data_IF_609677245979
#
_entry.id   IF_609677245979
#
_cell.length_a   1.000
_cell.length_b   1.000
_cell.length_c   1.000
_cell.angle_alpha   90.00
_cell.angle_beta   90.00
_cell.angle_gamma   90.00
#
_symmetry.space_group_name_H-M   'P 1'
#
loop_
_entity.id
_entity.type
_entity.pdbx_description
1 polymer ?
#
# COMPACT_ATOMS: atom_id res chain seq x y z
N UNK A 1 -36.56 -33.73 -4.38
CA UNK A 1 -36.07 -33.59 -3.54
C UNK A 1 -35.34 -32.28 -3.52
N UNK A 2 -35.67 -31.51 -3.39
CA UNK A 2 -34.09 -30.61 -3.60
C UNK A 2 -34.13 -29.80 -2.35
N UNK A 3 -32.91 -29.91 -1.68
CA UNK A 3 -32.09 -29.20 -0.60
C UNK A 3 -31.40 -28.65 -1.18
N UNK A 4 -31.99 -27.27 -0.99
CA UNK A 4 -31.05 -25.86 -1.41
C UNK A 4 -30.59 -25.25 0.17
N UNK A 5 -29.03 -26.05 0.16
CA UNK A 5 -28.21 -25.36 1.66
C UNK A 5 -28.00 -23.89 1.66
N UNK A 6 -28.45 -23.58 1.82
CA UNK A 6 -27.78 -21.64 2.19
C UNK A 6 -26.86 -21.54 2.75
N UNK A 7 -25.32 -20.82 1.95
CA UNK A 7 -24.36 -20.80 2.39
C UNK A 7 -24.26 -19.46 2.82
N UNK A 8 -24.79 -19.25 3.81
CA UNK A 8 -24.06 -17.60 4.79
C UNK A 8 -22.86 -17.10 4.33
N UNK A 9 -22.37 -16.39 3.55
CA UNK A 9 -21.40 -16.15 2.87
C UNK A 9 -20.87 -15.31 4.01
N UNK A 10 -19.75 -15.40 4.88
CA UNK A 10 -18.89 -14.92 6.03
C UNK A 10 -18.16 -13.56 5.28
N UNK A 11 -18.55 -12.85 5.90
CA UNK A 11 -17.84 -11.45 5.60
C UNK A 11 -16.50 -11.18 5.43
N UNK A 12 -15.98 -10.97 4.35
CA UNK A 12 -14.75 -10.42 4.22
C UNK A 12 -13.61 -10.55 5.07
N UNK A 13 -12.74 -11.12 5.36
CA UNK A 13 -11.63 -11.46 6.92
C UNK A 13 -10.65 -10.60 6.59
N UNK A 14 -10.57 -9.63 7.65
CA UNK A 14 -8.99 -8.83 7.31
C UNK A 14 -8.95 -7.74 6.25
N UNK A 15 -9.26 -6.81 6.78
CA UNK A 15 -9.05 -5.54 5.87
C UNK A 15 -7.64 -4.62 6.84
N UNK A 16 -6.49 -4.14 6.54
CA UNK A 16 -5.64 -3.38 7.13
C UNK A 16 -6.05 -2.14 6.81
N UNK A 17 -6.53 -1.37 7.48
CA UNK A 17 -6.36 0.13 7.12
C UNK A 17 -5.21 0.75 7.95
N UNK A 18 -4.19 1.44 7.28
CA UNK A 18 -3.08 1.93 7.72
C UNK A 18 -3.54 3.46 6.81
N UNK A 19 -4.17 4.40 8.27
CA UNK A 19 -4.00 5.86 8.09
C UNK A 19 -2.74 6.43 8.10
N UNK A 20 -1.96 6.87 6.79
CA UNK A 20 -0.49 7.93 6.46
C UNK A 20 -1.10 8.93 7.35
N UNK A 21 -2.43 9.72 8.04
CA UNK A 21 -2.35 10.73 8.59
C UNK A 21 -1.37 10.35 10.33
N UNK A 22 -0.33 10.65 10.20
CA UNK A 22 0.13 10.75 11.04
C UNK A 22 -0.83 11.43 12.38
N UNK A 23 -1.37 9.98 13.21
CA UNK A 23 -2.23 10.29 14.08
C UNK A 23 -2.22 11.99 14.52
N UNK A 24 -2.92 12.37 14.16
CA UNK A 24 -2.99 14.15 15.55
C UNK A 24 -2.40 13.91 16.67
N UNK A 25 -0.86 14.01 16.56
CA UNK A 25 -0.19 13.59 17.93
C UNK A 25 -1.19 14.56 18.49
N UNK A 26 -1.37 13.35 19.68
CA UNK A 26 -2.49 13.60 20.40
C UNK A 26 -2.49 15.16 20.87
N UNK A 27 -3.62 15.86 20.16
CA UNK A 27 -3.72 17.79 20.21
C UNK A 27 -3.48 18.47 21.47
N UNK A 28 -2.42 17.66 22.52
CA UNK A 28 -1.66 18.23 23.42
C UNK A 28 -1.11 19.89 22.39
N UNK A 29 -2.81 20.67 22.79
CA UNK A 29 -2.46 22.22 22.71
C UNK A 29 -1.04 22.25 22.92
N UNK A 30 0.26 22.69 21.82
CA UNK A 30 1.12 23.91 22.56
C UNK A 30 0.22 25.18 22.66
N UNK A 31 -0.18 25.43 24.09
CA UNK A 31 -0.56 26.60 24.65
C UNK A 31 0.85 27.41 24.24
N UNK A 32 1.20 28.32 23.40
CA UNK A 32 1.75 29.57 23.81
C UNK A 32 1.59 30.23 25.15
N UNK A 33 2.61 30.55 25.27
CA UNK A 33 2.42 31.68 27.01
C UNK A 33 1.83 33.24 25.63
N UNK A 34 1.16 34.14 26.37
CA UNK A 34 0.93 35.06 25.62
C UNK A 34 2.39 35.97 24.90
N UNK A 35 3.78 35.24 25.17
CA UNK A 35 4.95 35.85 24.84
C UNK A 35 5.26 35.24 23.55
N UNK A 36 4.91 34.03 23.08
CA UNK A 36 5.35 33.41 22.03
C UNK A 36 6.36 32.60 22.30
N UNK A 37 6.85 32.03 23.57
CA UNK A 37 7.77 31.42 24.15
C UNK A 37 7.00 29.99 24.32
N UNK A 38 8.24 28.94 24.04
CA UNK A 38 8.17 27.88 24.29
C UNK A 38 7.82 27.73 25.79
N UNK A 39 7.04 27.06 26.78
CA UNK A 39 7.74 26.44 28.35
C UNK A 39 7.89 25.41 28.11
N UNK A 40 10.30 25.33 28.77
CA UNK A 40 10.64 24.33 28.06
C UNK A 40 10.33 23.12 29.37
N UNK A 41 9.08 22.81 29.80
CA UNK A 41 8.99 21.53 31.09
C UNK A 41 8.07 20.41 30.02
N UNK A 42 9.23 19.48 29.82
CA UNK A 42 8.89 18.39 29.53
C UNK A 42 8.76 17.37 28.18
N UNK A 43 9.37 18.49 27.22
CA UNK A 43 9.86 17.85 25.52
C UNK A 43 10.64 17.28 25.53
N UNK A 44 11.39 15.88 25.22
CA UNK A 44 11.90 15.07 24.61
C UNK A 44 11.63 15.70 23.04
N UNK A 45 11.60 16.81 22.58
CA UNK A 45 12.16 16.67 21.11
C UNK A 45 12.92 16.11 20.86
N UNK A 46 13.11 14.77 19.97
CA UNK A 46 14.45 14.27 18.87
C UNK A 46 14.47 15.59 18.02
N UNK A 47 15.67 16.25 18.12
CA UNK A 47 16.07 17.26 17.45
C UNK A 47 17.15 16.22 16.23
N UNK A 48 15.93 16.71 15.12
CA UNK A 48 16.08 16.40 13.89
C UNK A 48 17.38 16.79 13.21
N UNK A 49 18.21 16.24 12.81
CA UNK A 49 19.48 16.47 12.30
C UNK A 49 18.84 17.47 10.61
N UNK A 50 19.09 18.80 10.86
CA UNK A 50 18.94 19.67 9.65
C UNK A 50 17.94 20.24 9.52
N UNK A 51 17.09 21.27 9.71
CA UNK A 51 16.32 22.22 9.71
C UNK A 51 14.82 22.19 9.20
N UNK A 52 14.21 20.52 9.61
CA UNK A 52 12.79 20.63 9.28
C UNK A 52 12.40 21.32 10.20
N UNK A 53 11.62 22.44 9.75
CA UNK A 53 10.53 23.40 9.97
C UNK A 53 9.26 22.72 10.36
N UNK A 54 8.31 22.78 11.34
CA UNK A 54 6.74 22.09 11.83
C UNK A 54 6.16 22.43 10.37
N UNK A 55 6.20 23.14 9.58
CA UNK A 55 5.79 23.46 7.97
C UNK A 55 5.92 22.38 7.27
N UNK A 56 7.32 21.34 7.29
CA UNK A 56 7.69 20.64 7.05
C UNK A 56 6.53 19.20 6.93
N UNK A 57 5.89 18.57 8.33
CA UNK A 57 5.18 18.02 8.85
C UNK A 57 3.69 18.14 8.15
N UNK A 58 3.02 19.23 8.48
CA UNK A 58 1.62 19.39 7.24
C UNK A 58 1.84 19.13 6.47
N UNK A 59 3.48 19.31 5.11
CA UNK A 59 3.70 18.78 3.71
C UNK A 59 3.32 17.35 4.12
N UNK A 60 3.61 16.90 5.04
CA UNK A 60 3.38 15.00 4.93
C UNK A 60 2.01 14.82 4.66
N UNK A 61 1.43 15.83 5.11
CA UNK A 61 -0.24 15.41 4.88
C UNK A 61 -0.68 14.85 3.69
N UNK A 62 -0.05 15.25 2.62
CA UNK A 62 -0.38 14.61 1.42
C UNK A 62 0.46 13.01 0.85
N UNK A 63 0.42 12.22 1.68
CA UNK A 63 0.77 11.12 1.45
C UNK A 63 -1.10 10.21 1.54
N UNK A 64 -0.97 9.53 0.31
CA UNK A 64 -2.26 8.55 0.37
C UNK A 64 -2.59 7.84 1.47
N UNK A 65 -3.70 7.70 2.14
CA UNK A 65 -4.26 6.58 2.70
C UNK A 65 -3.99 5.49 2.11
N UNK A 66 -3.76 4.52 2.52
CA UNK A 66 -3.43 3.05 2.11
C UNK A 66 -3.77 2.19 2.88
N UNK A 67 -4.42 0.84 2.08
CA UNK A 67 -5.37 -0.53 2.69
C UNK A 67 -4.87 -1.69 1.65
N UNK A 68 -4.64 -2.51 2.51
CA UNK A 68 -4.09 -3.79 1.49
C UNK A 68 -5.40 -4.57 1.53
N UNK A 69 -6.13 -4.96 0.44
CA UNK A 69 -6.81 -6.31 0.33
C UNK A 69 -6.92 -7.55 0.00
N UNK A 70 -7.13 -8.58 0.22
CA UNK A 70 -7.25 -9.77 0.08
C UNK A 70 -8.46 -10.48 -0.15
N UNK A 71 -8.24 -10.30 -1.73
CA UNK A 71 -10.01 -10.08 -2.49
C UNK A 71 -10.35 -11.27 -2.58
N UNK A 72 -9.72 -12.73 -2.57
CA UNK A 72 -10.70 -13.95 -2.98
C UNK A 72 -11.36 -14.19 -4.04
N UNK A 73 -10.81 -13.17 -5.16
CA UNK A 73 -11.62 -12.99 -6.64
C UNK A 73 -12.32 -11.67 -5.84
N UNK A 74 -11.75 -11.19 -7.16
CA UNK A 74 -12.47 -9.25 -7.04
C UNK A 74 -13.43 -8.96 -7.85
N UNK A 75 -13.72 -9.97 -9.37
CA UNK A 75 -14.92 -9.09 -9.77
C UNK A 75 -16.03 -9.65 -8.93
N UNK A 76 -16.52 -10.49 -8.12
CA UNK A 76 -18.19 -10.75 -7.36
C UNK A 76 -18.29 -10.12 -6.52
N UNK A 77 -17.05 -8.89 -6.07
CA UNK A 77 -16.74 -8.24 -4.69
C UNK A 77 -16.71 -7.04 -5.18
N UNK A 78 -16.53 -6.48 -6.56
CA UNK A 78 -16.26 -5.48 -6.92
C UNK A 78 -16.78 -3.66 -6.77
N UNK A 79 -18.15 -3.86 -6.30
CA UNK A 79 -19.28 -3.11 -5.77
C UNK A 79 -18.91 -2.71 -4.24
N UNK A 80 -18.79 -3.39 -3.35
CA UNK A 80 -18.50 -3.36 -1.96
C UNK A 80 -17.34 -2.82 -2.07
N UNK A 81 -16.23 -3.30 -2.69
CA UNK A 81 -14.54 -2.89 -2.18
C UNK A 81 -14.77 -1.58 -2.89
N UNK A 82 -14.99 -1.04 -4.09
CA UNK A 82 -15.19 0.24 -4.68
C UNK A 82 -16.02 1.18 -3.15
N UNK A 83 -17.06 0.48 -2.50
CA UNK A 83 -18.06 1.55 -1.76
C UNK A 83 -16.93 1.56 0.02
N UNK A 84 -16.32 0.78 -0.22
CA UNK A 84 -15.51 0.19 1.00
C UNK A 84 -13.98 1.69 0.70
N UNK A 85 -13.45 1.76 -0.19
CA UNK A 85 -12.65 2.80 -0.54
C UNK A 85 -13.08 4.13 -0.86
N UNK A 86 -14.14 4.27 -0.92
CA UNK A 86 -14.59 5.80 -1.05
C UNK A 86 -15.14 6.28 0.68
N UNK A 87 -16.22 4.99 1.11
CA UNK A 87 -16.36 5.24 2.94
C UNK A 87 -15.48 5.33 3.21
N UNK A 88 -14.41 5.37 2.93
CA UNK A 88 -13.31 5.24 3.65
C UNK A 88 -11.92 5.51 3.36
N UNK A 89 -12.37 6.84 2.20
CA UNK A 89 -11.87 8.09 1.80
C UNK A 89 -9.70 6.97 1.77
N UNK A 90 -9.92 6.12 0.91
CA UNK A 90 -8.69 5.45 0.40
C UNK A 90 -8.02 6.34 -0.72
N UNK A 91 -6.90 6.64 -0.43
CA UNK A 91 -6.07 7.04 -1.78
C UNK A 91 -5.40 5.67 -2.80
N UNK A 92 -4.85 4.93 -2.30
CA UNK A 92 -4.29 3.74 -2.85
C UNK A 92 -4.23 2.37 -2.13
N UNK A 93 -5.36 1.69 -2.62
CA UNK A 93 -5.23 0.35 -2.12
C UNK A 93 -4.30 -0.89 -2.93
N UNK A 94 -3.95 -1.41 -2.49
CA UNK A 94 -2.45 -3.09 -2.87
C UNK A 94 -3.71 -3.98 -2.69
N UNK A 95 -3.91 -4.75 -3.42
CA UNK A 95 -5.09 -5.79 -3.84
C UNK A 95 -4.26 -6.82 -3.96
N UNK A 96 -4.60 -8.12 -3.56
CA UNK A 96 -4.14 -9.11 -3.93
C UNK A 96 -5.23 -10.54 -4.20
N UNK A 97 -4.45 -11.89 -4.74
CA UNK A 97 -5.69 -12.31 -4.90
C UNK A 97 -7.09 -12.49 -5.45
N UNK A 98 -6.72 -11.25 -6.47
CA UNK A 98 -7.54 -10.67 -7.55
C UNK A 98 -8.83 -11.52 -8.03
N UNK A 99 -7.85 -12.51 -8.72
CA UNK A 99 -8.38 -13.85 -9.72
C UNK A 99 -9.23 -13.70 -10.84
N UNK A 100 -8.25 -12.60 -11.68
CA UNK A 100 -8.80 -12.24 -12.76
C UNK A 100 -8.20 -13.53 -14.12
N UNK A 101 -8.93 -13.61 -14.73
CA UNK A 101 -8.68 -14.30 -15.80
C UNK A 101 -8.32 -14.21 -17.55
N UNK A 102 -6.81 -14.11 -17.42
CA UNK A 102 -6.49 -13.66 -18.68
C UNK A 102 -7.23 -13.60 -19.74
N UNK A 103 -7.83 -14.92 -19.73
CA UNK A 103 -9.04 -15.27 -21.13
C UNK A 103 -9.86 -14.57 -21.13
N UNK A 104 -10.44 -13.78 -20.07
CA UNK A 104 -11.56 -13.43 -20.00
C UNK A 104 -11.19 -12.10 -19.88
N UNK A 105 -10.90 -11.26 -20.86
CA UNK A 105 -10.67 -9.91 -21.48
C UNK A 105 -11.89 -9.14 -20.95
N UNK A 106 -12.90 -9.67 -21.17
CA UNK A 106 -13.98 -9.11 -20.85
C UNK A 106 -14.16 -8.69 -19.12
N UNK A 107 -13.52 -9.28 -18.16
CA UNK A 107 -13.73 -9.08 -17.00
C UNK A 107 -12.76 -8.09 -16.31
N UNK A 108 -11.35 -7.65 -16.99
CA UNK A 108 -10.28 -6.37 -16.83
C UNK A 108 -11.25 -5.50 -16.83
N UNK A 109 -11.70 -5.47 -18.35
CA UNK A 109 -12.17 -4.31 -18.98
C UNK A 109 -13.40 -3.33 -18.13
N UNK A 110 -14.29 -4.59 -17.54
CA UNK A 110 -15.09 -4.61 -16.78
C UNK A 110 -15.03 -3.63 -15.43
N UNK A 111 -14.08 -4.24 -14.73
CA UNK A 111 -13.41 -3.66 -13.44
C UNK A 111 -12.70 -2.57 -13.58
N UNK A 112 -12.21 -1.99 -14.72
CA UNK A 112 -11.22 -1.04 -15.31
C UNK A 112 -12.20 -0.15 -15.82
N UNK A 113 -13.42 -0.51 -16.24
CA UNK A 113 -14.49 0.80 -16.53
C UNK A 113 -15.33 1.14 -15.23
N UNK A 114 -15.42 0.09 -14.80
CA UNK A 114 -16.27 0.14 -13.07
C UNK A 114 -15.85 1.72 -12.65
N UNK A 115 -14.53 0.55 -12.18
CA UNK A 115 -13.56 1.90 -11.35
C UNK A 115 -13.34 3.31 -11.70
N UNK A 116 -13.12 3.40 -13.08
CA UNK A 116 -12.69 4.29 -14.00
C UNK A 116 -14.35 5.42 -13.70
N UNK A 117 -15.25 4.79 -14.17
CA UNK A 117 -16.38 5.59 -13.69
C UNK A 117 -16.53 6.37 -12.00
N UNK A 118 -15.82 6.09 -11.21
CA UNK A 118 -15.74 5.90 -10.22
C UNK A 118 -14.75 7.18 -9.61
N UNK A 119 -13.88 7.52 -10.32
CA UNK A 119 -12.57 8.29 -9.72
C UNK A 119 -11.32 7.31 -9.36
N UNK A 120 -11.79 6.06 -9.86
CA UNK A 120 -10.45 5.38 -9.69
C UNK A 120 -9.69 4.21 -10.24
N UNK A 121 -8.28 5.20 -10.42
CA UNK A 121 -7.65 4.15 -11.32
C UNK A 121 -7.29 2.88 -11.23
N UNK A 122 -7.32 2.08 -11.70
CA UNK A 122 -6.88 0.57 -11.60
C UNK A 122 -5.53 0.14 -12.32
N UNK A 123 -4.70 -0.96 -12.08
CA UNK A 123 -3.57 -1.43 -12.81
C UNK A 123 -3.88 -2.91 -12.63
N UNK A 124 -3.32 -4.02 -13.12
CA UNK A 124 -3.12 -5.48 -12.59
C UNK A 124 -1.81 -6.09 -13.54
N UNK A 125 -1.53 -7.26 -12.49
CA UNK A 125 -1.16 -8.54 -13.19
C UNK A 125 -1.78 -9.64 -12.59
N UNK A 126 -2.75 -10.00 -14.30
CA UNK A 126 -3.67 -11.43 -13.86
C UNK A 126 -2.20 -12.65 -14.03
N UNK A 127 -2.68 -13.66 -13.81
CA UNK A 127 -2.17 -14.84 -13.33
C UNK A 127 -2.61 -16.10 -14.01
N UNK A 128 -1.83 -16.32 -15.18
CA UNK A 128 -2.48 -17.70 -16.10
C UNK A 128 -2.61 -18.75 -15.32
N UNK A 129 -4.10 -18.84 -15.61
CA UNK A 129 -4.95 -19.79 -15.07
C UNK A 129 -6.05 -19.02 -13.95
N UNK A 130 -5.30 -18.32 -13.59
CA UNK A 130 -6.88 -17.29 -13.04
C UNK A 130 -6.91 -17.21 -11.30
N UNK A 131 -5.96 -17.77 -10.80
CA UNK A 131 -5.99 -17.67 -9.20
C UNK A 131 -4.72 -17.10 -8.58
N UNK A 132 -4.57 -15.91 -7.78
CA UNK A 132 -3.70 -15.54 -7.04
C UNK A 132 -3.96 -13.89 -8.00
N UNK A 133 -2.58 -13.47 -8.61
CA UNK A 133 -2.56 -12.16 -8.98
C UNK A 133 -2.58 -11.30 -7.77
N UNK A 134 -1.95 -9.99 -8.11
CA UNK A 134 -1.58 -8.88 -7.67
C UNK A 134 -2.33 -7.74 -8.59
N UNK A 135 -2.73 -6.40 -7.87
CA UNK A 135 -3.22 -5.21 -8.72
C UNK A 135 -3.42 -3.47 -7.90
N UNK A 136 -2.95 -2.73 -7.96
CA UNK A 136 -2.96 -1.56 -7.47
C UNK A 136 -4.60 -0.72 -7.73
N UNK A 137 -4.82 -0.32 -7.29
CA UNK A 137 -5.46 0.75 -7.35
C UNK A 137 -5.73 2.35 -6.67
N UNK A 138 -5.78 3.51 -7.52
CA UNK A 138 -5.61 4.81 -6.88
C UNK A 138 -6.77 5.46 -6.94
N UNK A 139 -6.79 6.44 -6.38
CA UNK A 139 -8.19 7.58 -6.05
C UNK A 139 -7.46 8.56 -7.16
N UNK A 140 -8.20 8.70 -8.52
CA UNK A 140 -7.91 9.57 -9.59
C UNK A 140 -7.83 11.41 -9.73
N UNK A 141 -8.78 11.59 -8.22
CA UNK A 141 -8.85 12.95 -7.82
C UNK A 141 -7.89 13.62 -7.52
N UNK A 142 -7.06 12.78 -6.72
CA UNK A 142 -6.00 13.16 -5.89
C UNK A 142 -4.66 12.39 -6.66
N UNK A 143 -4.18 11.46 -7.06
CA UNK A 143 -3.18 10.69 -7.72
C UNK A 143 -3.20 10.57 -9.29
N UNK A 144 -2.34 9.97 -9.39
CA UNK A 144 -1.81 9.22 -10.92
C UNK A 144 -1.03 8.17 -10.65
N UNK A 145 -1.76 6.96 -11.34
CA UNK A 145 -1.01 6.09 -10.94
C UNK A 145 -0.85 5.19 -12.69
N UNK A 146 0.71 4.97 -12.65
CA UNK A 146 1.12 4.23 -14.08
C UNK A 146 1.93 2.96 -13.83
N UNK A 147 1.81 1.93 -14.89
CA UNK A 147 2.07 0.51 -14.59
C UNK A 147 3.81 0.76 -14.44
N UNK A 148 4.37 0.52 -13.88
CA UNK A 148 6.22 1.01 -13.99
C UNK A 148 6.33 -0.71 -15.27
N UNK A 149 7.77 -0.25 -16.37
CA UNK A 149 7.69 -1.13 -17.40
C UNK A 149 8.86 -1.78 -16.16
N UNK A 150 8.56 -2.84 -15.98
CA UNK A 150 9.79 -3.85 -14.69
C UNK A 150 9.66 -5.16 -15.67
N UNK A 151 10.28 -6.01 -16.11
CA UNK A 151 10.31 -7.02 -16.41
C UNK A 151 10.30 -8.14 -15.15
N UNK A 152 9.09 -8.75 -15.19
CA UNK A 152 8.57 -9.82 -14.16
C UNK A 152 9.07 -10.84 -14.43
N UNK A 153 9.70 -11.97 -13.74
CA UNK A 153 10.09 -13.45 -13.95
C UNK A 153 8.47 -13.84 -14.25
N UNK A 154 8.76 -15.08 -15.22
CA UNK A 154 7.27 -15.82 -15.18
C UNK A 154 6.74 -16.12 -14.30
N UNK A 155 6.02 -16.07 -13.79
CA UNK A 155 4.74 -16.90 -12.69
C UNK A 155 5.10 -16.56 -11.05
N UNK A 156 5.38 -14.77 -11.02
CA UNK A 156 5.35 -14.47 -10.07
C UNK A 156 4.10 -13.53 -9.92
N UNK A 157 3.76 -12.96 -8.75
CA UNK A 157 2.10 -12.68 -8.49
C UNK A 157 2.60 -10.70 -7.89
N UNK A 158 3.46 -10.42 -9.19
CA UNK A 158 3.68 -8.75 -8.20
C UNK A 158 3.47 -7.76 -9.44
N UNK A 159 3.16 -6.89 -9.16
CA UNK A 159 2.96 -5.37 -10.28
C UNK A 159 3.38 -4.44 -9.27
N UNK A 160 4.16 -2.97 -10.37
CA UNK A 160 4.98 -2.22 -9.58
C UNK A 160 3.91 -0.77 -10.41
N UNK A 161 4.21 -0.10 -9.59
CA UNK A 161 3.14 1.36 -9.95
C UNK A 161 4.01 2.67 -9.63
N UNK A 162 3.74 3.52 -10.74
CA UNK A 162 4.05 5.01 -10.12
C UNK A 162 3.56 5.83 -9.99
N UNK A 163 3.15 5.94 -8.56
CA UNK A 163 2.13 6.99 -7.91
C UNK A 163 2.65 8.52 -8.08
N UNK A 164 1.91 9.17 -8.75
CA UNK A 164 2.02 11.01 -9.01
C UNK A 164 0.83 11.86 -8.07
N UNK A 165 1.11 12.29 -6.89
CA UNK A 165 0.26 13.46 -6.51
C UNK A 165 -0.38 14.71 -7.68
N UNK A 166 -1.40 14.96 -7.95
CA UNK A 166 -1.89 15.65 -8.63
C UNK A 166 -2.03 17.36 -8.07
N UNK A 167 -1.71 17.24 -6.71
CA UNK A 167 -1.39 18.48 -6.05
C UNK A 167 -0.05 19.26 -6.18
N UNK A 168 0.10 20.40 -6.61
CA UNK A 168 1.59 21.25 -6.80
C UNK A 168 2.12 21.11 -5.59
N UNK A 169 1.62 21.22 -4.65
CA UNK A 169 2.39 21.77 -3.40
C UNK A 169 2.96 20.34 -2.94
N UNK A 170 2.49 19.02 -3.52
CA UNK A 170 3.10 17.54 -2.64
C UNK A 170 4.28 17.22 -2.22
N UNK A 171 4.47 17.05 -1.27
CA UNK A 171 6.15 17.14 -1.12
C UNK A 171 6.96 15.57 -1.90
N UNK A 172 6.05 14.94 -2.10
CA UNK A 172 6.76 13.88 -2.79
C UNK A 172 5.91 13.87 -4.28
N UNK A 173 6.68 14.25 -4.97
CA UNK A 173 6.43 14.43 -6.86
C UNK A 173 5.81 12.74 -7.39
N UNK A 174 6.98 11.70 -6.75
CA UNK A 174 7.16 10.80 -7.18
C UNK A 174 6.67 9.35 -5.51
N UNK A 175 5.86 8.00 -5.90
CA UNK A 175 5.97 7.46 -5.53
C UNK A 175 6.06 6.24 -6.02
N UNK A 176 7.19 5.18 -5.28
CA UNK A 176 6.99 3.72 -5.95
C UNK A 176 5.92 2.85 -5.20
N UNK A 177 5.34 2.24 -5.70
CA UNK A 177 4.25 1.61 -4.87
C UNK A 177 4.41 -0.13 -5.74
N UNK A 178 4.09 -0.41 -5.03
CA UNK A 178 4.13 -2.56 -5.30
C UNK A 178 3.06 -3.30 -4.44
N UNK A 179 2.69 -4.05 -4.73
CA UNK A 179 2.07 -5.01 -4.43
C UNK A 179 2.30 -6.63 -4.99
N UNK A 180 2.23 -6.91 -3.99
CA UNK A 180 2.45 -8.62 -4.57
C UNK A 180 1.81 -10.22 -3.93
N UNK A 181 1.39 -10.86 -4.30
CA UNK A 181 1.12 -11.97 -3.18
C UNK A 181 2.06 -13.37 -3.22
N UNK A 182 2.17 -13.73 -2.23
CA UNK A 182 3.03 -15.26 -2.37
C UNK A 182 2.03 -16.40 -1.65
N UNK A 183 1.68 -17.24 -2.61
CA UNK A 183 0.85 -18.00 -2.27
C UNK A 183 1.70 -18.94 -0.97
N UNK A 184 0.67 -19.57 0.06
CA UNK A 184 1.10 -20.47 1.18
C UNK A 184 1.91 -21.56 0.46
N UNK A 185 3.15 -21.79 1.35
CA UNK A 185 4.87 -22.54 1.07
C UNK A 185 4.95 -22.55 -0.25
N UNK A 186 5.12 -21.54 -0.87
CA UNK A 186 5.54 -21.51 -2.29
C UNK A 186 6.93 -21.49 -2.42
N UNK A 187 6.80 -22.54 -3.36
CA UNK A 187 8.75 -22.58 -3.61
C UNK A 187 9.22 -21.38 -4.56
N UNK A 188 8.61 -20.54 -5.16
CA UNK A 188 9.17 -18.81 -5.56
C UNK A 188 9.33 -18.36 -4.48
N UNK A 189 9.21 -18.08 -3.42
CA UNK A 189 9.61 -17.38 -2.41
C UNK A 189 10.76 -16.45 -2.12
N UNK A 190 11.78 -17.32 -2.61
CA UNK A 190 13.31 -16.83 -2.89
C UNK A 190 13.12 -16.19 -4.21
N UNK A 191 12.79 -16.49 -5.27
CA UNK A 191 12.64 -15.96 -6.92
C UNK A 191 11.72 -14.61 -6.60
N UNK A 192 10.87 -14.53 -5.57
CA UNK A 192 10.14 -13.18 -5.29
C UNK A 192 11.12 -12.63 -4.80
N UNK A 193 11.54 -12.76 -3.38
CA UNK A 193 12.63 -11.94 -2.82
C UNK A 193 13.65 -11.21 -3.61
N UNK A 194 14.41 -12.33 -4.47
CA UNK A 194 15.35 -12.01 -5.24
C UNK A 194 14.77 -10.06 -6.15
N UNK A 195 13.78 -11.21 -6.90
CA UNK A 195 13.28 -10.13 -7.63
C UNK A 195 12.83 -8.92 -6.85
N UNK A 196 12.05 -8.96 -6.01
CA UNK A 196 11.65 -7.71 -4.96
C UNK A 196 13.12 -6.87 -4.91
N UNK A 197 14.35 -7.40 -4.42
CA UNK A 197 15.03 -6.49 -3.83
C UNK A 197 15.95 -6.11 -5.09
N UNK A 198 15.87 -7.02 -6.40
CA UNK A 198 16.63 -6.64 -7.11
C UNK A 198 16.15 -5.13 -8.42
N UNK A 199 14.89 -5.44 -7.61
CA UNK A 199 13.86 -4.17 -8.36
C UNK A 199 14.05 -2.87 -7.88
N UNK A 200 14.02 -3.31 -6.43
CA UNK A 200 14.04 -2.10 -5.69
C UNK A 200 15.26 -1.42 -5.48
N UNK A 201 16.74 -1.65 -5.87
CA UNK A 201 17.19 -1.24 -5.76
C UNK A 201 17.54 -0.37 -7.44
N UNK A 202 17.51 -0.76 -8.53
CA UNK A 202 17.30 -0.70 -9.92
C UNK A 202 16.48 0.46 -9.33
N UNK A 203 15.05 1.08 -9.07
CA UNK A 203 14.00 2.01 -9.28
C UNK A 203 14.72 3.24 -7.90
N UNK A 204 15.30 2.43 -6.86
CA UNK A 204 16.23 3.61 -5.91
C UNK A 204 17.20 4.32 -6.73
N UNK A 205 18.17 3.85 -7.94
CA UNK A 205 18.60 4.30 -8.93
C UNK A 205 18.26 5.32 -9.62
N UNK A 206 16.76 5.06 -10.44
CA UNK A 206 15.92 5.40 -11.08
C UNK A 206 15.04 6.86 -10.58
N UNK A 207 14.76 6.56 -8.94
CA UNK A 207 14.39 7.79 -8.15
C UNK A 207 14.63 7.57 -6.96
N UNK A 208 15.62 8.37 -6.67
CA UNK A 208 16.39 8.40 -5.65
C UNK A 208 15.84 8.87 -4.58
N UNK A 209 15.09 9.94 -5.03
CA UNK A 209 13.60 10.34 -4.11
C UNK A 209 12.54 10.13 -3.88
N UNK A 210 12.17 9.17 -4.44
CA UNK A 210 11.18 8.75 -4.14
C UNK A 210 10.54 7.68 -3.26
N UNK A 211 9.71 7.82 -2.21
CA UNK A 211 9.31 7.00 -1.11
C UNK A 211 8.79 5.66 -1.76
N UNK A 212 8.90 4.66 -1.49
CA UNK A 212 8.21 3.06 -1.63
C UNK A 212 7.61 2.76 -0.64
N UNK A 213 6.62 2.16 -1.39
CA UNK A 213 5.39 1.63 -0.31
C UNK A 213 4.46 0.43 -0.91
N UNK A 214 4.65 -0.67 -0.11
CA UNK A 214 4.45 -2.22 -0.75
C UNK A 214 3.81 -2.54 0.21
N UNK A 215 2.69 -2.88 -0.29
CA UNK A 215 1.24 -4.05 0.08
C UNK A 215 1.41 -5.26 -0.43
N UNK A 216 1.16 -6.15 0.62
CA UNK A 216 1.23 -7.84 0.23
C UNK A 216 0.47 -8.44 1.35
N UNK A 217 0.11 -9.79 1.03
CA UNK A 217 -0.32 -11.05 1.21
C UNK A 217 1.42 -11.57 1.51
N UNK A 218 1.79 -12.02 2.63
CA UNK A 218 3.32 -12.55 2.62
C UNK A 218 3.02 -14.07 3.13
N UNK A 219 2.08 -14.69 3.32
CA UNK A 219 2.11 -16.00 3.85
C UNK A 219 2.86 -16.47 4.79
N UNK A 220 3.78 -17.75 4.35
CA UNK A 220 4.61 -17.81 4.35
C UNK A 220 6.51 -17.09 4.55
N UNK A 221 6.18 -16.17 3.46
CA UNK A 221 7.57 -15.46 3.02
C UNK A 221 8.59 -15.08 3.78
N UNK A 222 9.70 -15.32 4.28
CA UNK A 222 10.49 -14.48 5.29
C UNK A 222 10.19 -13.05 4.58
N UNK A 223 10.39 -11.86 4.72
CA UNK A 223 10.78 -10.93 4.45
C UNK A 223 11.80 -9.86 4.93
N UNK A 224 12.05 -10.63 5.79
CA UNK A 224 13.86 -10.04 6.47
C UNK A 224 14.73 -10.05 5.07
N UNK A 225 15.12 -10.46 4.41
CA UNK A 225 16.20 -10.20 2.91
C UNK A 225 15.86 -8.60 2.39
N UNK A 226 14.48 -8.78 2.19
CA UNK A 226 13.52 -7.28 1.73
C UNK A 226 13.77 -6.11 2.41
N UNK A 227 13.66 -6.25 4.19
CA UNK A 227 13.83 -5.72 5.08
C UNK A 227 15.34 -5.33 5.29
N UNK A 228 16.33 -6.15 5.23
CA UNK A 228 17.55 -5.42 5.32
C UNK A 228 18.48 -5.11 3.94
N UNK A 229 17.66 -5.38 2.55
CA UNK A 229 18.11 -4.83 1.22
C UNK A 229 19.22 -3.75 1.54
N UNK A 230 19.84 -2.93 2.68
CA UNK A 230 20.04 -1.59 2.16
C UNK A 230 19.66 0.13 2.10
N UNK A 231 17.91 -0.13 1.97
CA UNK A 231 17.03 0.44 1.71
C UNK A 231 16.49 0.78 3.07
N UNK A 232 16.14 2.00 3.66
CA UNK A 232 15.40 2.29 4.60
C UNK A 232 13.92 1.87 4.81
N UNK A 233 13.96 0.36 4.58
CA UNK A 233 12.46 -0.14 4.26
C UNK A 233 11.91 -0.80 5.96
N UNK A 234 10.76 -0.31 6.42
CA UNK A 234 10.01 -0.85 7.52
C UNK A 234 8.91 -1.47 7.22
N UNK A 235 8.03 -2.52 7.45
CA UNK A 235 6.94 -3.28 8.03
C UNK A 235 5.93 -2.19 9.29
N UNK A 236 5.09 -1.93 8.84
CA UNK A 236 4.50 -1.22 9.55
C UNK A 236 3.05 -1.73 10.87
N UNK A 237 2.90 -2.91 9.57
CA UNK A 237 1.62 -3.34 10.33
C UNK A 237 1.84 -4.51 11.98
N UNK A 238 1.59 -4.21 13.18
CA UNK A 238 1.97 -4.30 14.26
C UNK A 238 0.86 -5.14 14.74
N UNK A 239 -0.33 -5.32 14.19
CA UNK A 239 -2.00 -6.67 14.90
C UNK A 239 -1.23 -7.16 13.80
N UNK A 240 -2.33 -8.53 14.37
CA UNK A 240 -2.41 -9.61 13.74
C UNK A 240 -3.39 -9.59 12.65
N UNK A 241 -3.50 -9.75 11.52
CA UNK A 241 -4.06 -9.81 10.18
C UNK A 241 -5.61 -10.66 10.25
N UNK A 242 -4.52 -12.17 10.54
CA UNK A 242 -5.35 -13.45 10.43
C UNK A 242 -4.97 -14.56 11.33
N UNK A 243 -5.65 -15.22 11.95
CA UNK A 243 -5.38 -16.10 13.13
C UNK A 243 -3.98 -16.06 13.51
N UNK A 244 -4.31 -14.82 14.58
CA UNK A 244 -3.20 -14.65 15.05
C UNK A 244 -1.75 -14.19 14.20
N UNK A 245 -1.74 -14.11 13.18
CA UNK A 245 -0.67 -14.03 12.68
C UNK A 245 -0.69 -12.53 11.51
N UNK A 246 0.74 -11.65 11.29
CA UNK A 246 0.48 -10.84 10.73
C UNK A 246 0.93 -11.33 9.11
N UNK A 247 0.07 -11.28 8.30
CA UNK A 247 0.11 -11.91 7.08
C UNK A 247 -0.01 -11.24 5.93
N UNK A 248 -1.16 -10.10 6.22
CA UNK A 248 -1.28 -8.68 4.91
C UNK A 248 -0.23 -7.91 5.73
N UNK A 249 0.55 -7.44 4.93
CA UNK A 249 1.82 -6.51 5.15
C UNK A 249 1.88 -5.03 4.73
N UNK A 250 2.15 -4.52 4.97
CA UNK A 250 2.46 -2.61 4.21
C UNK A 250 3.80 -2.56 5.04
N UNK A 251 4.92 -2.11 3.63
CA UNK A 251 6.42 -1.55 4.12
C UNK A 251 6.61 -0.46 3.44
N UNK A 252 7.21 0.61 4.20
CA UNK A 252 7.52 1.75 3.93
C UNK A 252 8.81 2.11 3.94
N UNK A 253 9.28 2.64 2.94
CA UNK A 253 10.34 3.59 2.98
C UNK A 253 10.16 5.10 2.84
N UNK A 254 9.91 6.10 3.60
CA UNK A 254 9.45 7.79 3.80
C UNK A 254 10.89 8.14 4.41
N UNK A 255 11.42 8.53 3.68
CA UNK A 255 13.12 9.04 4.33
C UNK A 255 12.61 9.84 4.92
N UNK A 256 12.06 11.28 5.22
CA UNK A 256 11.69 12.30 6.62
C UNK A 256 10.48 11.82 7.61
N UNK A 257 9.35 10.69 7.49
CA UNK A 257 8.82 10.66 8.60
C UNK A 257 9.45 9.26 9.36
N UNK A 258 10.58 8.59 8.79
CA UNK A 258 11.40 7.41 10.03
C UNK A 258 11.71 7.91 11.11
N UNK A 259 11.90 9.14 11.36
CA UNK A 259 12.54 9.81 12.55
C UNK A 259 11.70 10.14 13.76
N UNK A 260 10.36 10.13 13.75
CA UNK A 260 9.65 10.80 14.78
C UNK A 260 9.04 9.37 15.40
N UNK A 261 9.73 8.01 15.53
CA UNK A 261 9.35 7.39 16.90
C UNK A 261 11.02 6.87 17.62
N UNK A 262 10.89 7.59 18.72
CA UNK A 262 11.52 6.82 19.98
C UNK A 262 10.58 6.65 21.07
#
# INVERSE_FOLDING_TARGET
MNCWGSTTLSPPQSETLLSCNANPVNSDIVQLDGNGTLNESENNFCQIPGNIRIDNITRASNLPVIATYNCRSLFPKLNNMKNDIIEREIDLGFLVEIWEKSEKRNHQFQIEKLLEMNGLKYISTARPGGWGGAALIANQEKFSLEKLNVVIPHNLEIIWGLLRPKSEDAYFKKIIVCSYYSPPNSRKNAKLTDHIVSTLHMLRTQYPDAPIMIGADKNSMDIKPILNCGLRLRQVVDLPTRNGKILDIIILDIPQLLFCRH
#
